data_IF_518299941697
#
_entry.id   IF_518299941697
#
_cell.length_a   1.000
_cell.length_b   1.000
_cell.length_c   1.000
_cell.angle_alpha   90.00
_cell.angle_beta   90.00
_cell.angle_gamma   90.00
#
_symmetry.space_group_name_H-M   'P 1'
#
loop_
_entity.id
_entity.type
_entity.pdbx_description
1 polymer ?
#
# COMPACT_ATOMS: atom_id res chain seq x y z
N UNK A 1 -0.32 -19.76 -8.86
CA UNK A 1 -0.82 -18.68 -9.09
C UNK A 1 -2.00 -18.91 -9.31
N UNK A 2 -3.26 -18.42 -8.42
CA UNK A 2 -4.53 -18.21 -8.88
C UNK A 2 -4.61 -17.61 -10.35
N UNK A 3 -5.86 -18.28 -10.83
CA UNK A 3 -6.63 -17.28 -11.91
C UNK A 3 -6.87 -15.65 -11.74
N UNK A 4 -6.56 -14.53 -12.44
CA UNK A 4 -7.18 -13.93 -12.56
C UNK A 4 -8.55 -13.79 -12.51
N UNK A 5 -8.85 -11.91 -11.65
CA UNK A 5 -10.25 -11.80 -10.87
C UNK A 5 -10.69 -10.40 -11.30
N UNK A 6 -11.92 -10.19 -11.85
CA UNK A 6 -12.27 -8.68 -11.91
C UNK A 6 -11.93 -7.81 -10.64
N UNK A 7 -11.64 -6.73 -10.82
CA UNK A 7 -11.75 -6.01 -9.19
C UNK A 7 -13.35 -6.04 -8.81
N UNK A 8 -14.22 -6.27 -9.21
CA UNK A 8 -15.33 -6.46 -8.64
C UNK A 8 -15.63 -7.84 -7.86
N UNK A 9 -15.05 -8.51 -7.62
CA UNK A 9 -14.91 -9.70 -7.16
C UNK A 9 -14.50 -9.68 -5.95
N UNK A 10 -15.28 -9.80 -4.53
CA UNK A 10 -15.00 -9.90 -3.19
C UNK A 10 -14.37 -10.39 -2.94
N UNK A 11 -13.31 -10.30 -2.30
CA UNK A 11 -12.10 -11.22 -1.48
C UNK A 11 -12.62 -12.65 -1.19
N UNK A 12 -13.52 -12.16 -0.22
CA UNK A 12 -13.79 -13.41 0.52
C UNK A 12 -14.52 -14.24 -0.55
N UNK A 13 -15.22 -13.74 -1.71
CA UNK A 13 -15.49 -15.02 -2.58
C UNK A 13 -14.32 -15.33 -3.51
N UNK A 14 -13.28 -14.66 -3.62
CA UNK A 14 -12.07 -15.54 -4.61
C UNK A 14 -11.51 -16.35 -3.35
N UNK A 15 -11.68 -16.43 -2.31
CA UNK A 15 -11.40 -17.39 -1.08
C UNK A 15 -12.29 -18.30 -1.04
N UNK A 16 -13.25 -18.58 -0.86
CA UNK A 16 -14.02 -19.26 -0.85
C UNK A 16 -14.34 -20.00 -2.48
N UNK A 17 -13.71 -19.89 -3.32
CA UNK A 17 -13.98 -20.43 -4.95
C UNK A 17 -13.10 -21.36 -4.74
N UNK A 18 -11.77 -20.98 -4.06
CA UNK A 18 -10.61 -21.67 -4.05
C UNK A 18 -10.21 -22.28 -2.71
N UNK A 19 -11.51 -23.12 -2.08
CA UNK A 19 -11.56 -23.10 -0.39
C UNK A 19 -10.53 -24.55 0.01
N UNK A 20 -11.07 -25.64 -1.13
CA UNK A 20 -10.04 -26.82 -1.02
C UNK A 20 -8.88 -26.64 -1.39
N UNK A 21 -8.07 -25.78 -1.86
CA UNK A 21 -6.79 -25.57 -2.09
C UNK A 21 -6.08 -25.12 -0.70
N UNK A 22 -7.17 -24.22 -0.41
CA UNK A 22 -6.74 -23.07 1.00
C UNK A 22 -6.56 -24.38 2.33
N UNK A 23 -7.56 -25.22 2.12
CA UNK A 23 -8.05 -26.57 3.15
C UNK A 23 -6.90 -27.28 3.16
N UNK A 24 -6.29 -27.50 1.89
CA UNK A 24 -5.24 -28.59 1.53
C UNK A 24 -3.78 -27.88 2.17
N UNK A 25 -3.40 -26.67 1.93
CA UNK A 25 -2.54 -25.80 2.28
C UNK A 25 -2.04 -25.45 3.48
N UNK A 26 -3.13 -25.31 4.36
CA UNK A 26 -3.73 -24.91 6.13
C UNK A 26 -3.63 -26.44 6.65
N UNK A 27 -3.90 -27.91 6.29
CA UNK A 27 -3.86 -28.67 6.95
C UNK A 27 -2.53 -29.32 7.45
N UNK A 28 -2.39 -29.47 9.32
CA UNK A 28 -1.36 -29.72 9.75
C UNK A 28 -0.86 -31.05 8.96
N UNK A 29 0.44 -31.35 9.20
CA UNK A 29 1.20 -32.94 9.13
C UNK A 29 1.77 -33.02 10.83
N UNK A 30 2.16 -34.47 10.91
CA UNK A 30 2.85 -34.64 11.76
C UNK A 30 3.60 -34.08 12.54
N UNK A 31 3.99 -33.67 12.38
CA UNK A 31 5.46 -32.52 12.61
C UNK A 31 4.96 -31.30 13.29
N UNK A 32 3.80 -30.57 12.57
CA UNK A 32 3.02 -29.37 12.75
C UNK A 32 2.04 -29.52 14.18
N UNK A 33 1.76 -31.07 14.18
CA UNK A 33 0.89 -31.25 15.76
C UNK A 33 2.08 -31.20 16.90
N UNK A 34 3.58 -31.49 16.70
CA UNK A 34 4.67 -30.69 17.33
C UNK A 34 4.38 -29.59 18.25
N UNK A 35 3.45 -28.44 17.81
CA UNK A 35 3.91 -27.04 17.32
C UNK A 35 2.64 -26.96 18.39
N UNK A 36 3.01 -26.04 19.12
CA UNK A 36 2.02 -25.44 20.13
C UNK A 36 0.70 -24.36 19.33
N UNK A 37 0.02 -25.10 19.39
CA UNK A 37 -1.41 -24.01 18.68
C UNK A 37 -3.00 -24.70 19.14
N UNK A 38 -2.12 -23.29 20.11
CA UNK A 38 -3.70 -23.64 21.52
C UNK A 38 -4.13 -22.34 21.15
N UNK A 39 -4.52 -21.40 20.06
CA UNK A 39 -5.10 -20.56 19.44
C UNK A 39 -6.37 -20.51 19.69
N UNK A 40 -6.84 -19.54 18.97
CA UNK A 40 -8.27 -19.29 18.80
C UNK A 40 -8.72 -20.51 17.73
N UNK A 41 -10.23 -20.72 18.20
CA UNK A 41 -10.66 -21.72 17.51
C UNK A 41 -9.63 -23.22 17.44
N UNK A 42 -8.42 -23.53 17.91
CA UNK A 42 -8.28 -24.37 18.13
C UNK A 42 -8.56 -25.85 18.17
N UNK A 43 -9.43 -25.68 18.73
CA UNK A 43 -10.52 -27.01 19.63
C UNK A 43 -11.14 -27.49 18.24
N UNK A 44 -12.12 -26.84 17.49
CA UNK A 44 -13.24 -26.67 16.75
C UNK A 44 -12.36 -26.87 15.12
N UNK A 45 -11.03 -26.73 14.91
CA UNK A 45 -10.37 -26.89 13.95
C UNK A 45 -8.57 -27.70 14.31
N UNK A 46 -8.66 -28.69 15.00
CA UNK A 46 -7.15 -29.22 15.16
C UNK A 46 -6.47 -29.64 14.91
N UNK A 47 -6.71 -29.62 13.15
CA UNK A 47 -6.24 -30.51 12.37
C UNK A 47 -5.21 -29.34 11.08
N UNK A 48 -5.76 -28.05 11.53
CA UNK A 48 -5.64 -26.59 10.67
C UNK A 48 -5.36 -25.41 11.20
N UNK A 49 -4.27 -25.09 10.66
CA UNK A 49 -3.59 -23.79 10.83
C UNK A 49 -4.96 -22.54 10.40
N UNK A 50 -4.58 -21.86 11.29
CA UNK A 50 -5.28 -20.39 11.07
C UNK A 50 -4.92 -19.21 10.46
N UNK A 51 -6.25 -18.81 9.93
CA UNK A 51 -5.91 -18.24 9.05
C UNK A 51 -6.44 -16.60 9.39
N UNK A 52 -4.98 -15.61 9.61
CA UNK A 52 -5.16 -14.44 10.05
C UNK A 52 -5.64 -13.35 8.92
N UNK A 53 -6.92 -12.80 9.00
CA UNK A 53 -7.56 -11.87 7.75
C UNK A 53 -7.90 -11.13 8.21
N UNK A 54 -8.21 -10.33 7.24
CA UNK A 54 -8.21 -9.02 6.99
C UNK A 54 -9.76 -7.93 7.71
N UNK A 55 -10.16 -7.42 8.04
CA UNK A 55 -11.53 -6.91 8.40
C UNK A 55 -12.73 -7.24 7.17
N UNK A 56 -12.29 -7.36 6.29
CA UNK A 56 -12.96 -7.26 5.20
C UNK A 56 -13.60 -8.54 4.64
N UNK A 57 -13.13 -9.58 5.16
CA UNK A 57 -13.45 -11.62 5.27
C UNK A 57 -14.49 -11.79 6.02
N UNK A 58 -15.64 -10.93 6.39
CA UNK A 58 -16.29 -11.12 7.26
C UNK A 58 -17.07 -12.43 6.92
N UNK A 59 -16.91 -13.36 7.97
CA UNK A 59 -18.06 -14.43 7.74
C UNK A 59 -17.00 -15.58 7.13
N UNK A 60 -16.28 -15.53 7.05
CA UNK A 60 -14.91 -16.66 6.36
C UNK A 60 -14.29 -17.64 7.63
N UNK A 61 -15.11 -17.24 8.85
CA UNK A 61 -15.02 -18.10 10.35
C UNK A 61 -15.57 -19.53 9.95
N UNK A 62 -16.76 -19.31 9.24
CA UNK A 62 -17.88 -20.36 8.87
C UNK A 62 -17.58 -21.22 7.73
N UNK A 63 -15.97 -20.96 7.01
CA UNK A 63 -15.32 -21.97 5.88
C UNK A 63 -14.33 -22.29 6.44
N UNK A 64 -13.53 -21.46 7.78
CA UNK A 64 -12.07 -21.83 7.79
C UNK A 64 -11.35 -21.32 9.22
N UNK A 65 -10.58 -22.00 10.05
CA UNK A 65 -10.01 -21.51 11.21
C UNK A 65 -9.69 -20.06 10.89
N UNK A 66 -10.64 -18.50 10.35
CA UNK A 66 -10.25 -17.22 10.25
C UNK A 66 -10.14 -16.22 11.67
N UNK A 67 -8.95 -16.03 11.91
CA UNK A 67 -8.63 -15.10 12.98
C UNK A 67 -9.03 -13.45 12.16
N UNK A 68 -10.13 -12.90 12.65
CA UNK A 68 -10.57 -11.34 12.40
C UNK A 68 -9.88 -10.77 13.47
N UNK A 69 -9.27 -9.37 13.34
CA UNK A 69 -9.18 -8.41 14.00
C UNK A 69 -10.98 -8.11 14.67
N UNK A 70 -10.63 -7.75 16.06
CA UNK A 70 -11.53 -7.47 16.71
C UNK A 70 -11.86 -6.40 16.09
N UNK A 71 -13.41 -5.58 16.09
CA UNK A 71 -13.64 -4.53 15.60
C UNK A 71 -14.17 -3.65 16.34
N UNK A 72 -14.28 -2.30 16.60
CA UNK A 72 -14.65 -1.88 17.44
C UNK A 72 -16.46 -0.97 17.24
N UNK A 73 -17.24 -1.44 18.65
CA UNK A 73 -18.83 -1.29 18.46
C UNK A 73 -18.89 -0.11 17.20
N UNK A 74 -20.14 0.12 16.86
CA UNK A 74 -21.01 1.08 16.37
C UNK A 74 -21.11 1.87 17.26
N UNK A 75 -20.36 3.43 17.23
CA UNK A 75 -20.09 4.46 18.51
C UNK A 75 -19.85 3.99 20.08
N UNK A 76 -19.28 2.65 19.94
CA UNK A 76 -17.89 2.09 20.68
C UNK A 76 -16.34 2.24 20.61
N UNK A 77 -15.68 2.75 21.89
CA UNK A 77 -14.35 2.21 21.86
C UNK A 77 -14.10 0.26 21.80
N UNK A 78 -12.78 0.04 21.44
CA UNK A 78 -12.86 -1.75 21.47
C UNK A 78 -11.97 -1.32 22.75
N UNK A 79 -11.95 -2.33 24.20
CA UNK A 79 -11.43 -2.00 24.64
C UNK A 79 -10.14 -2.80 25.14
N UNK A 80 -9.11 -2.61 26.05
CA UNK A 80 -7.78 -3.14 26.22
C UNK A 80 -7.46 -4.14 25.76
N UNK A 81 -8.35 -5.24 26.57
CA UNK A 81 -7.80 -6.36 26.35
C UNK A 81 -8.21 -7.41 24.62
N UNK A 82 -9.18 -6.24 23.86
CA UNK A 82 -8.85 -7.08 22.65
C UNK A 82 -8.22 -5.81 21.72
N UNK A 83 -7.80 -4.85 22.37
CA UNK A 83 -6.67 -3.73 21.31
C UNK A 83 -5.51 -4.48 21.64
N UNK A 84 -5.28 -5.12 23.44
CA UNK A 84 -4.01 -6.13 22.92
C UNK A 84 -4.28 -7.63 22.56
N UNK A 85 -4.97 -8.17 22.29
CA UNK A 85 -5.12 -9.14 21.40
C UNK A 85 -4.86 -9.15 19.92
N UNK A 86 -5.89 -7.60 19.87
CA UNK A 86 -5.41 -7.46 17.90
C UNK A 86 -3.80 -6.92 17.62
N UNK A 87 -3.03 -6.58 18.63
CA UNK A 87 -1.70 -6.20 18.48
C UNK A 87 -0.67 -7.42 18.72
N UNK A 88 -0.97 -8.37 19.39
CA UNK A 88 -0.58 -9.91 19.38
C UNK A 88 -0.72 -10.59 17.89
N UNK A 89 -2.29 -10.54 17.54
CA UNK A 89 -2.38 -11.09 16.36
C UNK A 89 -1.91 -10.43 15.27
N UNK A 90 -1.98 -8.74 15.26
CA UNK A 90 -1.13 -8.09 14.24
C UNK A 90 0.89 -8.19 14.12
N UNK A 91 1.42 -8.53 15.32
CA UNK A 91 2.28 -8.96 15.54
C UNK A 91 2.87 -10.23 14.75
N UNK A 92 1.92 -11.35 14.81
CA UNK A 92 2.25 -12.30 13.61
C UNK A 92 2.50 -12.30 12.44
N UNK A 93 1.22 -11.12 11.89
CA UNK A 93 1.12 -10.34 10.27
C UNK A 93 2.84 -10.39 10.23
N UNK A 94 3.11 -9.42 10.87
CA UNK A 94 4.58 -9.09 10.77
C UNK A 94 5.21 -9.94 9.27
N UNK A 95 5.50 -10.79 9.60
CA UNK A 95 6.43 -11.32 8.85
C UNK A 95 5.89 -11.56 7.19
N UNK A 96 4.72 -11.57 7.20
CA UNK A 96 4.06 -11.50 5.76
C UNK A 96 4.09 -10.36 5.18
N UNK A 97 4.25 -9.12 6.26
CA UNK A 97 4.30 -7.65 6.16
C UNK A 97 5.69 -7.22 5.83
N UNK A 98 6.49 -7.86 6.42
CA UNK A 98 8.65 -7.84 5.96
C UNK A 98 8.57 -8.51 4.70
N UNK A 99 7.71 -9.71 4.19
CA UNK A 99 8.51 -10.42 3.18
C UNK A 99 7.51 -9.40 1.86
N UNK A 100 6.39 -8.99 1.86
CA UNK A 100 5.98 -8.59 0.95
C UNK A 100 6.78 -6.94 0.34
N UNK A 101 7.19 -6.49 1.75
CA UNK A 101 8.10 -4.80 1.94
C UNK A 101 9.22 -5.42 1.59
N UNK A 102 10.44 -6.84 1.47
CA UNK A 102 11.44 -6.87 0.80
C UNK A 102 11.35 -6.81 -0.56
N UNK A 103 10.16 -7.61 -0.96
CA UNK A 103 9.74 -8.22 -2.39
C UNK A 103 9.44 -6.96 -2.79
N UNK A 104 9.14 -5.96 -3.00
CA UNK A 104 8.98 -4.42 -3.01
C UNK A 104 10.31 -3.55 -3.27
N UNK A 105 10.51 -3.92 -2.40
CA UNK A 105 12.27 -3.50 -2.32
C UNK A 105 13.40 -3.92 -3.11
N UNK A 106 13.53 -5.05 -3.54
CA UNK A 106 14.38 -5.93 -4.40
C UNK A 106 13.39 -5.73 -5.74
N UNK A 107 12.59 -5.48 -6.18
CA UNK A 107 11.92 -5.84 -7.38
C UNK A 107 10.96 -4.81 -7.91
N UNK A 108 11.50 -3.97 -9.07
CA UNK A 108 10.62 -2.82 -9.16
C UNK A 108 9.08 -3.18 -9.74
N UNK A 109 9.36 -4.12 -11.01
CA UNK A 109 8.22 -5.11 -11.25
C UNK A 109 6.77 -5.06 -9.99
N UNK A 110 6.90 -5.30 -8.90
CA UNK A 110 6.13 -5.37 -7.68
C UNK A 110 5.70 -4.27 -6.78
N UNK A 111 5.92 -2.93 -7.45
CA UNK A 111 5.23 -1.98 -7.08
C UNK A 111 5.55 -0.83 -8.40
N UNK A 112 5.91 -1.10 -9.30
CA UNK A 112 5.58 -0.07 -10.43
C UNK A 112 4.59 -0.37 -11.45
N UNK A 113 3.87 0.37 -11.93
CA UNK A 113 2.89 -0.10 -13.12
C UNK A 113 3.83 -0.81 -14.02
N UNK A 114 2.98 -1.86 -14.53
CA UNK A 114 3.44 -3.06 -15.05
C UNK A 114 2.37 -2.43 -16.83
N UNK A 115 3.08 -2.80 -17.54
CA UNK A 115 2.49 -2.40 -18.92
C UNK A 115 2.36 -3.49 -20.11
N UNK A 116 3.28 -4.30 -19.70
CA UNK A 116 2.93 -5.61 -20.40
C UNK A 116 1.57 -6.55 -20.63
N UNK A 117 1.94 -7.82 -20.97
CA UNK A 117 0.71 -9.26 -21.10
C UNK A 117 0.72 -9.48 -19.74
N UNK A 118 -0.37 -10.08 -19.28
CA UNK A 118 -0.82 -10.79 -17.51
C UNK A 118 -0.38 -12.11 -17.62
N UNK A 119 -0.43 -12.74 -18.56
CA UNK A 119 0.35 -14.39 -18.51
C UNK A 119 2.34 -14.11 -18.16
N UNK A 120 2.54 -12.78 -18.86
CA UNK A 120 4.04 -12.29 -18.41
C UNK A 120 4.28 -11.66 -17.05
N UNK A 121 3.46 -11.47 -16.82
CA UNK A 121 3.33 -10.92 -14.83
C UNK A 121 2.99 -11.66 -14.42
N UNK A 122 2.41 -12.91 -14.35
CA UNK A 122 2.33 -13.72 -13.39
C UNK A 122 4.05 -14.98 -13.38
N UNK A 123 4.41 -15.21 -14.46
CA UNK A 123 6.30 -15.84 -14.67
C UNK A 123 6.70 -14.70 -13.78
N UNK A 124 6.66 -13.91 -14.19
CA UNK A 124 7.58 -12.46 -13.20
C UNK A 124 7.31 -12.45 -11.67
N UNK A 125 6.43 -12.45 -11.55
CA UNK A 125 6.11 -12.64 -10.47
C UNK A 125 6.17 -13.74 -9.41
N UNK A 126 6.10 -14.91 -10.40
CA UNK A 126 6.87 -16.14 -9.70
C UNK A 126 7.87 -16.32 -9.17
N UNK A 127 8.78 -15.94 -10.30
CA UNK A 127 10.27 -15.76 -10.10
C UNK A 127 10.32 -14.45 -8.93
N UNK A 128 10.22 -13.25 -8.70
CA UNK A 128 10.29 -12.13 -7.65
C UNK A 128 9.81 -13.34 -6.47
N UNK A 129 8.72 -13.92 -6.19
CA UNK A 129 8.80 -14.72 -4.70
C UNK A 129 9.89 -15.64 -4.85
N UNK A 130 10.22 -16.25 -5.75
CA UNK A 130 11.23 -17.17 -5.73
C UNK A 130 12.33 -16.90 -4.93
N UNK A 131 13.02 -15.68 -5.73
CA UNK A 131 13.82 -14.65 -5.72
C UNK A 131 13.65 -14.11 -3.99
N UNK A 132 12.47 -14.06 -3.71
CA UNK A 132 12.64 -13.38 -2.48
C UNK A 132 12.41 -14.61 -1.20
N UNK A 133 12.20 -15.39 -1.37
CA UNK A 133 12.30 -16.80 -0.74
C UNK A 133 13.81 -17.29 -0.29
N UNK A 134 14.90 -17.12 -1.40
CA UNK A 134 16.02 -17.39 -1.45
C UNK A 134 16.49 -16.35 -0.78
N UNK A 135 15.95 -15.03 -0.50
CA UNK A 135 17.14 -14.10 0.03
C UNK A 135 16.21 -14.07 1.31
N UNK A 136 15.68 -14.70 2.07
CA UNK A 136 14.49 -14.70 3.02
C UNK A 136 15.56 -15.69 3.62
N UNK A 137 15.60 -16.99 3.10
CA UNK A 137 16.98 -18.11 3.68
C UNK A 137 18.31 -17.27 4.18
N UNK A 138 18.73 -16.77 3.50
CA UNK A 138 20.07 -15.79 4.12
C UNK A 138 19.90 -14.62 5.11
N UNK A 139 18.78 -14.03 4.46
CA UNK A 139 18.78 -13.08 5.72
C UNK A 139 16.91 -12.90 6.52
N UNK A 140 16.88 -13.68 7.62
CA UNK A 140 15.83 -13.80 8.15
C UNK A 140 14.94 -12.50 7.85
N UNK A 141 13.35 -12.63 8.21
CA UNK A 141 12.64 -11.23 8.67
C UNK A 141 12.14 -11.10 9.37
N UNK A 142 12.60 -11.22 10.78
CA UNK A 142 12.27 -10.95 12.28
C UNK A 142 13.51 -9.93 12.69
N UNK A 143 14.07 -10.65 13.84
CA UNK A 143 14.87 -9.48 14.55
C UNK A 143 16.32 -9.29 13.89
N UNK A 144 16.20 -10.49 12.96
CA UNK A 144 17.98 -10.23 11.70
C UNK A 144 17.36 -9.04 10.98
N UNK A 145 16.70 -8.54 10.34
CA UNK A 145 16.02 -7.69 9.14
C UNK A 145 16.33 -6.16 9.73
N UNK A 146 16.73 -6.09 11.07
CA UNK A 146 16.69 -4.82 11.62
C UNK A 146 17.26 -3.67 10.45
N UNK A 147 18.90 -4.46 9.87
CA UNK A 147 19.06 -3.61 9.35
C UNK A 147 18.72 -3.17 7.81
N UNK A 148 18.01 -4.13 7.79
CA UNK A 148 17.59 -3.89 6.14
C UNK A 148 16.29 -2.98 6.44
N UNK A 149 15.18 -2.97 7.31
CA UNK A 149 14.61 -2.06 8.14
C UNK A 149 14.71 -0.59 8.71
N UNK A 150 16.33 -0.68 9.10
CA UNK A 150 16.74 0.91 9.32
C UNK A 150 16.71 1.43 7.78
N UNK A 151 17.34 0.52 6.90
CA UNK A 151 17.67 1.31 5.74
C UNK A 151 16.60 1.66 4.51
N UNK A 152 15.40 1.17 4.67
CA UNK A 152 14.07 0.95 4.36
C UNK A 152 13.61 2.53 4.75
N UNK A 153 13.60 2.25 6.05
CA UNK A 153 13.06 4.05 6.82
C UNK A 153 13.99 4.90 6.33
N UNK A 154 15.20 4.97 6.32
CA UNK A 154 16.00 5.67 6.19
C UNK A 154 15.69 6.05 4.19
N UNK A 155 15.73 4.98 3.79
CA UNK A 155 14.66 5.25 2.47
C UNK A 155 13.88 6.36 2.23
N UNK A 156 12.58 5.98 3.16
CA UNK A 156 11.46 6.73 3.18
C UNK A 156 11.48 8.26 3.89
N UNK A 157 12.94 8.31 4.34
CA UNK A 157 13.32 9.98 4.73
C UNK A 157 13.51 10.37 3.60
N UNK A 158 14.49 9.97 2.83
CA UNK A 158 14.49 10.68 1.95
C UNK A 158 13.99 10.88 0.64
N UNK A 159 13.17 9.91 0.67
CA UNK A 159 11.57 10.21 -0.58
C UNK A 159 10.79 11.08 0.26
N UNK A 160 10.33 11.48 1.37
CA UNK A 160 9.65 12.51 1.90
C UNK A 160 10.23 13.74 1.76
N UNK A 161 11.97 14.04 2.11
CA UNK A 161 12.80 15.11 1.72
C UNK A 161 12.75 15.26 0.36
N UNK A 162 12.77 14.65 -1.08
CA UNK A 162 12.78 14.86 -1.88
C UNK A 162 11.76 15.15 -2.49
N UNK A 163 10.35 14.61 -1.97
CA UNK A 163 9.03 15.23 -2.32
C UNK A 163 8.57 16.45 -1.72
N UNK A 164 8.99 17.01 -0.69
CA UNK A 164 8.92 18.20 0.15
C UNK A 164 9.76 19.23 -0.85
N UNK A 165 11.03 18.79 -1.22
CA UNK A 165 11.80 19.85 -1.81
C UNK A 165 11.27 19.82 -3.72
N UNK A 166 10.41 18.94 -4.25
CA UNK A 166 9.69 19.25 -5.33
C UNK A 166 8.60 19.54 -5.54
N UNK A 167 7.95 19.84 -4.10
CA UNK A 167 6.43 20.82 -4.22
C UNK A 167 6.91 22.05 -3.92
N UNK A 168 8.10 22.62 -3.25
CA UNK A 168 8.54 23.44 -2.97
C UNK A 168 8.62 24.43 -4.43
N UNK A 169 9.84 23.34 -5.08
CA UNK A 169 10.68 23.63 -6.49
C UNK A 169 9.16 24.41 -7.11
N UNK A 170 7.86 23.26 -7.17
CA UNK A 170 6.56 23.72 -7.87
C UNK A 170 5.91 24.80 -7.83
N UNK A 171 6.14 25.06 -6.35
CA UNK A 171 4.79 26.21 -5.51
C UNK A 171 5.79 27.10 -6.11
N UNK A 172 7.27 27.32 -6.10
CA UNK A 172 8.27 28.78 -6.40
C UNK A 172 8.05 29.05 -8.28
N UNK A 173 8.35 27.97 -8.94
CA UNK A 173 7.70 27.68 -10.31
C UNK A 173 5.86 28.49 -10.73
N UNK A 174 5.12 28.12 -9.60
CA UNK A 174 4.14 28.65 -9.92
C UNK A 174 3.68 29.77 -9.78
N UNK A 175 4.07 30.59 -7.94
CA UNK A 175 4.76 31.93 -8.23
C UNK A 175 5.40 32.80 -9.10
N UNK A 176 6.36 32.28 -9.63
CA UNK A 176 7.09 32.97 -10.47
C UNK A 176 5.97 32.78 -12.13
N UNK A 177 5.42 32.11 -12.35
CA UNK A 177 4.78 32.09 -13.23
C UNK A 177 3.45 33.61 -13.02
N UNK A 178 3.09 33.42 -11.58
CA UNK A 178 2.02 34.25 -11.75
C UNK A 178 2.12 35.89 -11.28
N UNK A 179 3.66 35.80 -10.52
CA UNK A 179 3.86 37.11 -11.21
C UNK A 179 4.19 37.83 -12.82
N UNK A 180 4.71 36.91 -13.62
CA UNK A 180 5.37 37.10 -14.64
C UNK A 180 3.78 37.92 -15.64
N UNK A 181 2.49 37.15 -14.74
CA UNK A 181 0.88 36.84 -16.08
C UNK A 181 0.85 38.69 -15.51
N UNK A 182 0.65 39.05 -13.95
CA UNK A 182 0.17 40.49 -13.46
C UNK A 182 1.29 41.46 -14.32
N UNK A 183 2.38 41.11 -14.52
CA UNK A 183 3.63 42.38 -14.81
C UNK A 183 3.01 42.04 -16.31
N UNK A 184 3.00 41.15 -17.17
CA UNK A 184 2.34 41.27 -18.39
C UNK A 184 0.54 42.11 -18.79
N UNK A 185 0.19 41.55 -17.84
CA UNK A 185 -0.88 42.60 -17.76
C UNK A 185 -1.06 44.24 -17.11
N UNK A 186 -0.05 44.53 -16.35
CA UNK A 186 -0.02 45.43 -15.72
C UNK A 186 0.89 46.72 -16.99
N UNK A 187 1.92 45.94 -17.56
CA UNK A 187 2.55 46.16 -18.83
C UNK A 187 1.54 46.76 -19.99
N UNK A 188 0.58 45.80 -20.31
CA UNK A 188 -0.65 45.67 -21.43
C UNK A 188 -1.23 47.55 -21.09
N UNK A 189 -1.81 47.03 -19.60
CA UNK A 189 -2.64 48.70 -19.09
C UNK A 189 -1.86 49.80 -18.78
N UNK A 190 -0.57 49.71 -18.91
CA UNK A 190 0.22 51.40 -18.81
C UNK A 190 0.29 51.53 -20.41
N UNK A 191 0.57 50.62 -21.80
CA UNK A 191 0.28 50.84 -22.64
C UNK A 191 -0.78 51.53 -23.31
N UNK A 192 -2.26 50.99 -23.00
CA UNK A 192 -3.66 51.57 -23.08
C UNK A 192 -3.51 52.83 -22.64
N UNK A 193 -3.48 52.99 -21.03
CA UNK A 193 -3.45 54.35 -20.70
C UNK A 193 -2.43 55.19 -21.23
N UNK A 194 -1.12 55.34 -21.99
CA UNK A 194 -0.25 55.83 -22.59
C UNK A 194 -0.83 56.33 -23.84
N UNK A 195 -1.61 55.39 -24.69
CA UNK A 195 -2.04 55.83 -26.03
C UNK A 195 -3.88 56.66 -25.79
N UNK A 196 -3.99 56.98 -24.42
CA UNK A 196 -4.80 57.52 -24.46
C UNK A 196 -4.43 59.11 -24.07
N UNK A 197 -3.70 59.45 -23.95
CA UNK A 197 -2.89 60.49 -23.92
C UNK A 197 -2.01 61.59 -24.78
N UNK A 198 -2.12 60.71 -26.01
CA UNK A 198 -1.45 61.26 -26.95
C UNK A 198 -2.96 61.29 -27.98
N UNK A 199 -4.05 61.88 -27.56
CA UNK A 199 -4.87 62.52 -28.84
C UNK A 199 -4.69 63.98 -29.41
N UNK A 200 -4.13 64.18 -30.57
CA UNK A 200 -3.73 65.90 -31.00
C UNK A 200 -5.65 66.46 -30.89
N UNK A 201 -5.22 67.35 -30.06
CA UNK A 201 -6.22 68.41 -29.73
C UNK A 201 -6.37 69.31 -31.07
N UNK A 202 -7.33 68.71 -32.33
CA UNK A 202 -7.57 69.67 -33.30
C UNK A 202 -8.37 70.53 -32.99
N UNK A 203 -7.46 71.49 -32.94
CA UNK A 203 -8.29 73.50 -33.33
C UNK A 203 -8.79 73.58 -34.05
N UNK A 204 -9.94 73.32 -33.80
CA UNK A 204 -11.03 74.10 -35.07
C UNK A 204 -10.75 75.61 -35.24
N UNK A 205 -10.51 76.36 -36.44
CA UNK A 205 -10.74 77.34 -37.03
C UNK A 205 -11.78 77.40 -37.27
N UNK A 206 -12.57 78.61 -37.32
CA UNK A 206 -13.82 79.32 -38.31
C UNK A 206 -13.00 81.01 -38.28
#
# INVERSE_FOLDING_TARGET
MSPHEPGSVYDLTMFRSRLDQHTQALAKDDYDDTINDNGELFREHPTSWAVLVDKGYIGLAASARAIHPKKKPVSGTLDRFDMDRNKEVSSDRVVVENFFGRMCSLWKVSYATFVWGEKLYDDIQRFTFALTNFHATLMPLRLEDNDHYRAVMARYKSMAAENTSKRAANQRRYLQRRAERFATEAARASRTSRGTFLSPMVSGRR
#
